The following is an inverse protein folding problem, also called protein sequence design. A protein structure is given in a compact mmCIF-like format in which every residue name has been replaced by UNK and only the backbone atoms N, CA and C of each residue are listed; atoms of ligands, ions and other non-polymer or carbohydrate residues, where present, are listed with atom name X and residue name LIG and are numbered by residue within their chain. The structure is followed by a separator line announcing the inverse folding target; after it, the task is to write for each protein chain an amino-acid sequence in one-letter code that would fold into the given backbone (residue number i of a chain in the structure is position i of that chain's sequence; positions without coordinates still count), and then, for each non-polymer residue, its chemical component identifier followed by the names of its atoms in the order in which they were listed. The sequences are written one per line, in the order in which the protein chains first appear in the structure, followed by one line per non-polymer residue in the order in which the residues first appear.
data_IF_137377726015
#
_entry.id   IF_137377726015
#
_cell.length_a   1.000
_cell.length_b   1.000
_cell.length_c   1.000
_cell.angle_alpha   90.00
_cell.angle_beta   90.00
_cell.angle_gamma   90.00
#
_symmetry.space_group_name_H-M   'P 1'
#
loop_
_entity.id
_entity.type
_entity.pdbx_description
1 polymer ?
2 polymer ?
#
loop_
_entity_poly.entity_id
_entity_poly.type
_entity_poly.pdbx_seq_one_letter_code
_entity_poly.pdbx_strand_id
2 'polydeoxyribonucleotide' '(DA)(DC)(DC)(DG)(DT)(DA)(DA)(DA)(DC)(DA)(DT)(DG)(DT)(DT)(DT)(DA)(DC)(DG)(DG)(DT)' ?
#
# COMPACT_ATOMS: atom_id res chain seq x y z
N UNK A 13 0.83 14.34 23.30
CA UNK A 13 -0.48 14.83 23.66
C UNK A 13 -1.57 13.86 23.20
N UNK A 14 -2.59 13.73 24.04
CA UNK A 14 -3.69 12.82 23.76
C UNK A 14 -4.99 13.28 24.42
N UNK A 15 -5.05 14.51 24.94
CA UNK A 15 -6.27 14.98 25.56
C UNK A 15 -7.40 14.96 24.53
N UNK A 16 -8.63 14.85 25.03
CA UNK A 16 -9.78 14.67 24.16
C UNK A 16 -9.81 15.76 23.09
N UNK A 17 -10.14 15.42 21.85
CA UNK A 17 -10.22 16.44 20.82
C UNK A 17 -11.58 17.11 20.84
N UNK A 18 -11.63 18.40 20.55
CA UNK A 18 -12.90 19.17 20.59
C UNK A 18 -13.78 18.97 19.35
N UNK A 19 -13.98 17.72 18.96
CA UNK A 19 -14.78 17.43 17.78
C UNK A 19 -15.83 16.39 18.12
N UNK A 20 -17.02 16.56 17.56
CA UNK A 20 -18.06 15.56 17.72
C UNK A 20 -17.72 14.33 16.89
N UNK A 21 -18.39 13.22 17.21
CA UNK A 21 -18.18 12.00 16.45
C UNK A 21 -18.53 12.18 14.99
N UNK A 22 -19.69 12.79 14.73
CA UNK A 22 -20.08 13.08 13.34
C UNK A 22 -19.02 13.93 12.64
N UNK A 23 -18.37 14.83 13.38
CA UNK A 23 -17.34 15.68 12.77
C UNK A 23 -16.11 14.86 12.41
N UNK A 24 -15.56 14.12 13.38
CA UNK A 24 -14.35 13.34 13.15
C UNK A 24 -14.57 12.26 12.08
N UNK A 25 -15.81 11.79 11.92
CA UNK A 25 -16.10 10.83 10.86
C UNK A 25 -16.00 11.52 9.50
N UNK A 26 -16.60 12.70 9.36
CA UNK A 26 -16.54 13.42 8.08
C UNK A 26 -15.11 13.76 7.71
N UNK A 27 -14.28 14.14 8.70
CA UNK A 27 -12.88 14.35 8.43
C UNK A 27 -12.25 13.12 7.80
N UNK A 28 -12.54 11.95 8.37
CA UNK A 28 -11.95 10.72 7.85
C UNK A 28 -12.51 10.41 6.46
N UNK A 29 -13.83 10.42 6.32
CA UNK A 29 -14.43 10.05 5.04
C UNK A 29 -14.00 11.00 3.92
N UNK A 30 -13.93 12.29 4.21
CA UNK A 30 -13.57 13.27 3.19
C UNK A 30 -12.08 13.33 2.89
N UNK A 31 -11.23 12.69 3.70
CA UNK A 31 -9.79 12.72 3.47
C UNK A 31 -9.32 11.70 2.43
N UNK A 32 -10.24 10.96 1.82
CA UNK A 32 -9.93 9.97 0.81
C UNK A 32 -10.17 10.56 -0.58
N UNK A 33 -9.53 9.96 -1.59
CA UNK A 33 -9.69 10.48 -2.95
C UNK A 33 -11.13 10.33 -3.43
N UNK A 34 -11.79 9.21 -3.09
CA UNK A 34 -13.11 8.91 -3.61
C UNK A 34 -14.22 9.20 -2.61
N UNK A 35 -13.94 9.96 -1.55
CA UNK A 35 -14.93 10.42 -0.57
C UNK A 35 -15.72 9.23 0.01
N UNK A 36 -14.96 8.28 0.55
CA UNK A 36 -15.48 6.97 0.91
C UNK A 36 -14.46 6.21 1.77
N UNK A 37 -14.94 5.44 2.74
CA UNK A 37 -14.00 4.73 3.62
C UNK A 37 -14.67 3.51 4.26
N UNK A 38 -13.92 2.42 4.37
CA UNK A 38 -14.38 1.26 5.12
C UNK A 38 -14.31 1.57 6.62
N UNK A 39 -15.15 0.87 7.41
CA UNK A 39 -15.26 1.18 8.84
C UNK A 39 -13.92 1.02 9.56
N UNK A 40 -13.19 -0.08 9.29
CA UNK A 40 -11.90 -0.28 9.99
C UNK A 40 -10.91 0.83 9.65
N UNK A 41 -11.01 1.42 8.45
CA UNK A 41 -10.17 2.55 8.10
C UNK A 41 -10.63 3.86 8.75
N UNK A 42 -11.88 3.93 9.25
CA UNK A 42 -12.37 5.07 10.02
C UNK A 42 -11.87 5.02 11.47
N UNK A 43 -11.92 3.83 12.10
CA UNK A 43 -11.27 3.62 13.39
C UNK A 43 -9.79 4.01 13.29
N UNK A 44 -9.09 3.45 12.30
CA UNK A 44 -7.66 3.69 12.15
C UNK A 44 -7.36 5.17 11.93
N UNK A 45 -8.18 5.85 11.13
CA UNK A 45 -7.96 7.27 10.87
C UNK A 45 -8.14 8.10 12.14
N UNK A 46 -9.17 7.78 12.94
CA UNK A 46 -9.40 8.52 14.17
C UNK A 46 -8.34 8.17 15.23
N UNK A 47 -7.93 6.90 15.28
CA UNK A 47 -6.87 6.49 16.18
C UNK A 47 -5.55 7.18 15.83
N UNK A 48 -5.25 7.30 14.54
CA UNK A 48 -3.96 7.84 14.12
C UNK A 48 -3.91 9.36 14.25
N UNK A 49 -4.99 10.05 13.88
CA UNK A 49 -4.99 11.50 13.92
C UNK A 49 -5.34 12.06 15.29
N UNK A 50 -5.86 11.23 16.20
CA UNK A 50 -6.18 11.68 17.56
C UNK A 50 -5.78 10.57 18.51
N UNK A 51 -4.57 10.64 19.07
CA UNK A 51 -4.09 9.52 19.89
C UNK A 51 -4.97 9.24 21.11
N UNK A 52 -5.92 10.11 21.45
CA UNK A 52 -6.81 9.81 22.57
C UNK A 52 -7.51 8.48 22.39
N UNK A 53 -8.03 8.21 21.20
CA UNK A 53 -8.79 7.00 20.97
C UNK A 53 -7.91 5.76 20.82
N UNK A 54 -6.59 5.93 20.60
CA UNK A 54 -5.66 4.82 20.50
C UNK A 54 -5.14 4.36 21.86
N UNK A 55 -4.98 5.28 22.82
CA UNK A 55 -4.32 4.97 24.09
C UNK A 55 -5.23 5.04 25.31
N UNK A 56 -6.43 5.62 25.21
CA UNK A 56 -7.21 5.93 26.39
C UNK A 56 -8.58 5.28 26.38
N UNK A 57 -9.35 5.56 25.34
CA UNK A 57 -10.78 5.28 25.36
C UNK A 57 -11.04 3.79 25.58
N UNK A 58 -12.09 3.50 26.35
CA UNK A 58 -12.60 2.15 26.53
C UNK A 58 -13.24 1.67 25.22
N UNK A 59 -13.38 0.34 25.02
CA UNK A 59 -13.84 -0.14 23.70
C UNK A 59 -15.20 0.39 23.26
N UNK A 60 -15.90 1.16 24.11
CA UNK A 60 -17.22 1.64 23.78
C UNK A 60 -17.28 2.71 22.71
N UNK A 61 -16.16 3.37 22.40
CA UNK A 61 -16.20 4.45 21.41
C UNK A 61 -16.46 3.91 20.01
N UNK A 62 -16.01 2.69 19.71
CA UNK A 62 -16.35 2.05 18.44
C UNK A 62 -17.85 1.75 18.34
N UNK A 63 -18.51 1.51 19.48
CA UNK A 63 -19.97 1.36 19.52
C UNK A 63 -20.67 2.69 19.25
N UNK A 64 -20.09 3.79 19.72
CA UNK A 64 -20.69 5.10 19.45
C UNK A 64 -20.49 5.53 18.00
N UNK A 65 -19.37 5.14 17.39
CA UNK A 65 -19.13 5.52 16.00
C UNK A 65 -20.09 4.76 15.10
N UNK A 66 -20.29 3.51 15.33
CA UNK A 66 -21.27 2.85 14.56
C UNK A 66 -22.59 3.47 14.82
N UNK A 67 -22.90 3.77 16.05
CA UNK A 67 -24.17 4.41 16.35
C UNK A 67 -24.36 5.67 15.52
N UNK A 68 -23.31 6.49 15.40
CA UNK A 68 -23.43 7.73 14.64
C UNK A 68 -23.64 7.46 13.16
N UNK A 69 -23.00 6.43 12.63
CA UNK A 69 -23.09 6.17 11.19
C UNK A 69 -24.51 5.80 10.79
N UNK A 70 -25.15 4.93 11.57
CA UNK A 70 -26.50 4.51 11.21
C UNK A 70 -27.54 5.58 11.52
N UNK A 71 -27.30 6.44 12.51
CA UNK A 71 -28.36 7.37 12.92
C UNK A 71 -28.42 8.59 12.01
N UNK A 72 -27.30 9.28 11.81
CA UNK A 72 -27.30 10.46 10.96
C UNK A 72 -27.52 10.05 9.51
N UNK A 73 -28.54 10.62 8.88
CA UNK A 73 -28.90 10.18 7.54
C UNK A 73 -27.88 10.59 6.51
N UNK A 74 -27.03 11.58 6.81
CA UNK A 74 -26.01 11.98 5.84
C UNK A 74 -25.03 10.85 5.60
N UNK A 75 -24.90 9.91 6.53
CA UNK A 75 -23.98 8.79 6.39
C UNK A 75 -24.73 7.62 5.77
N UNK A 76 -24.59 7.51 4.46
CA UNK A 76 -25.13 6.44 3.63
C UNK A 76 -23.99 5.52 3.19
N UNK A 77 -24.28 4.23 3.00
CA UNK A 77 -23.23 3.28 2.64
C UNK A 77 -23.33 2.81 1.19
N UNK A 78 -22.18 2.43 0.64
CA UNK A 78 -22.00 2.05 -0.76
C UNK A 78 -21.10 0.81 -0.83
N UNK A 79 -21.42 -0.12 -1.71
CA UNK A 79 -20.67 -1.37 -1.81
C UNK A 79 -19.81 -1.40 -3.07
N UNK A 80 -18.70 -2.12 -2.99
CA UNK A 80 -17.84 -2.27 -4.14
C UNK A 80 -18.51 -3.15 -5.19
N UNK A 81 -17.93 -3.15 -6.39
CA UNK A 81 -18.42 -4.03 -7.45
C UNK A 81 -18.22 -5.48 -7.07
N UNK A 82 -17.03 -5.81 -6.54
CA UNK A 82 -16.74 -7.17 -6.11
C UNK A 82 -17.73 -7.65 -5.06
N UNK A 83 -18.56 -6.76 -4.51
CA UNK A 83 -19.57 -7.15 -3.54
C UNK A 83 -19.02 -7.70 -2.24
N UNK A 84 -17.71 -7.54 -2.03
CA UNK A 84 -17.03 -8.04 -0.84
C UNK A 84 -16.50 -6.94 0.06
N UNK A 85 -16.76 -5.66 -0.24
CA UNK A 85 -16.32 -4.53 0.59
C UNK A 85 -17.47 -3.55 0.74
N UNK A 86 -17.76 -3.15 1.98
CA UNK A 86 -18.83 -2.21 2.32
C UNK A 86 -18.21 -0.92 2.83
N UNK A 87 -18.46 0.19 2.15
CA UNK A 87 -17.89 1.50 2.44
C UNK A 87 -18.93 2.41 3.10
N UNK A 88 -18.44 3.52 3.67
CA UNK A 88 -19.30 4.61 4.15
C UNK A 88 -18.96 5.86 3.33
N UNK A 89 -19.98 6.48 2.73
CA UNK A 89 -19.82 7.63 1.84
C UNK A 89 -20.83 8.70 2.24
N UNK A 90 -20.52 9.94 1.86
CA UNK A 90 -21.42 11.07 2.04
C UNK A 90 -22.03 11.41 0.68
N UNK A 91 -23.28 11.85 0.67
CA UNK A 91 -23.90 12.28 -0.59
C UNK A 91 -23.93 13.80 -0.71
N UNK B 16 -38.60 -32.24 5.78
CA UNK B 16 -37.42 -31.58 5.23
C UNK B 16 -37.47 -31.59 3.70
N UNK B 17 -37.17 -30.48 3.07
CA UNK B 17 -37.19 -30.41 1.60
C UNK B 17 -35.87 -30.90 1.02
N UNK B 18 -35.90 -31.60 -0.17
CA UNK B 18 -34.68 -32.15 -0.76
C UNK B 18 -33.81 -31.13 -1.50
N UNK B 19 -33.58 -29.99 -0.85
CA UNK B 19 -32.79 -28.91 -1.42
C UNK B 19 -31.78 -28.38 -0.41
N UNK B 20 -30.58 -28.04 -0.87
CA UNK B 20 -29.56 -27.41 -0.03
C UNK B 20 -29.94 -25.97 0.26
N UNK B 21 -29.27 -25.38 1.25
CA UNK B 21 -29.53 -23.98 1.57
C UNK B 21 -29.15 -23.08 0.40
N UNK B 22 -27.97 -23.31 -0.17
CA UNK B 22 -27.55 -22.55 -1.35
C UNK B 22 -28.60 -22.66 -2.46
N UNK B 23 -29.24 -23.83 -2.59
CA UNK B 23 -30.25 -23.99 -3.63
C UNK B 23 -31.52 -23.20 -3.29
N UNK B 24 -32.08 -23.42 -2.10
CA UNK B 24 -33.32 -22.75 -1.70
C UNK B 24 -33.15 -21.23 -1.66
N UNK B 25 -31.95 -20.74 -1.38
CA UNK B 25 -31.74 -19.30 -1.35
C UNK B 25 -31.80 -18.73 -2.76
N UNK B 26 -31.09 -19.35 -3.70
CA UNK B 26 -31.08 -18.82 -5.06
C UNK B 26 -32.48 -18.86 -5.66
N UNK B 27 -33.29 -19.85 -5.27
CA UNK B 27 -34.68 -19.89 -5.72
C UNK B 27 -35.39 -18.59 -5.36
N UNK B 28 -35.18 -18.11 -4.14
CA UNK B 28 -35.86 -16.88 -3.70
C UNK B 28 -35.39 -15.68 -4.49
N UNK B 29 -34.07 -15.50 -4.58
CA UNK B 29 -33.49 -14.37 -5.30
C UNK B 29 -33.90 -14.39 -6.77
N UNK B 30 -34.02 -15.57 -7.37
CA UNK B 30 -34.43 -15.64 -8.76
C UNK B 30 -35.91 -15.34 -8.94
N UNK B 31 -36.68 -15.38 -7.85
CA UNK B 31 -38.11 -15.11 -7.89
C UNK B 31 -38.45 -13.63 -7.83
N UNK B 32 -37.46 -12.74 -7.84
CA UNK B 32 -37.69 -11.31 -7.73
C UNK B 32 -37.62 -10.61 -9.08
N UNK B 33 -38.34 -9.49 -9.18
CA UNK B 33 -38.34 -8.68 -10.40
C UNK B 33 -36.98 -8.05 -10.63
N UNK B 34 -36.34 -7.58 -9.57
CA UNK B 34 -35.11 -6.81 -9.66
C UNK B 34 -33.87 -7.62 -9.31
N UNK B 35 -33.98 -8.96 -9.32
CA UNK B 35 -32.85 -9.87 -9.15
C UNK B 35 -32.04 -9.53 -7.89
N UNK B 36 -32.74 -9.41 -6.78
CA UNK B 36 -32.19 -8.91 -5.52
C UNK B 36 -33.18 -9.21 -4.43
N UNK B 37 -32.68 -9.46 -3.22
CA UNK B 37 -33.62 -9.75 -2.15
C UNK B 37 -33.01 -9.39 -0.81
N UNK B 38 -33.84 -8.81 0.06
CA UNK B 38 -33.47 -8.54 1.43
C UNK B 38 -33.41 -9.85 2.22
N UNK B 39 -32.56 -9.88 3.25
CA UNK B 39 -32.46 -11.08 4.08
C UNK B 39 -33.80 -11.45 4.71
N UNK B 40 -34.52 -10.46 5.26
CA UNK B 40 -35.81 -10.77 5.86
C UNK B 40 -36.81 -11.28 4.82
N UNK B 41 -36.69 -10.81 3.56
CA UNK B 41 -37.51 -11.33 2.46
C UNK B 41 -37.06 -12.71 1.99
N UNK B 42 -35.82 -13.11 2.28
CA UNK B 42 -35.36 -14.47 2.01
C UNK B 42 -35.94 -15.44 3.03
N UNK B 43 -35.95 -15.06 4.31
CA UNK B 43 -36.63 -15.85 5.32
C UNK B 43 -38.10 -16.06 4.95
N UNK B 44 -38.80 -14.97 4.65
CA UNK B 44 -40.23 -15.08 4.36
C UNK B 44 -40.49 -15.98 3.15
N UNK B 45 -39.66 -15.88 2.12
CA UNK B 45 -39.86 -16.68 0.92
C UNK B 45 -39.66 -18.17 1.21
N UNK B 46 -38.66 -18.51 2.03
CA UNK B 46 -38.40 -19.91 2.37
C UNK B 46 -39.46 -20.44 3.34
N UNK B 47 -39.93 -19.61 4.27
CA UNK B 47 -41.03 -20.01 5.15
C UNK B 47 -42.30 -20.28 4.34
N UNK B 48 -42.56 -19.45 3.33
CA UNK B 48 -43.81 -19.57 2.58
C UNK B 48 -43.77 -20.75 1.60
N UNK B 49 -42.64 -20.91 0.90
CA UNK B 49 -42.50 -21.93 -0.13
C UNK B 49 -42.03 -23.28 0.40
N UNK B 50 -41.63 -23.36 1.67
CA UNK B 50 -41.28 -24.64 2.30
C UNK B 50 -41.81 -24.64 3.72
N UNK B 51 -43.03 -25.14 3.93
CA UNK B 51 -43.67 -25.02 5.24
C UNK B 51 -42.90 -25.71 6.34
N UNK B 52 -41.88 -26.50 5.99
CA UNK B 52 -41.06 -27.16 7.01
C UNK B 52 -40.47 -26.14 7.97
N UNK B 53 -39.94 -25.03 7.44
CA UNK B 53 -39.25 -24.02 8.24
C UNK B 53 -40.20 -23.09 9.00
N UNK B 54 -41.48 -23.07 8.67
CA UNK B 54 -42.44 -22.27 9.41
C UNK B 54 -42.96 -23.00 10.63
N UNK B 55 -43.09 -24.33 10.54
CA UNK B 55 -43.74 -25.11 11.58
C UNK B 55 -42.83 -26.09 12.32
N UNK B 56 -41.65 -26.43 11.80
CA UNK B 56 -40.89 -27.51 12.42
C UNK B 56 -39.52 -27.01 12.88
N UNK B 57 -38.77 -26.42 11.96
CA UNK B 57 -37.35 -26.17 12.17
C UNK B 57 -37.13 -25.27 13.39
N UNK B 58 -36.08 -25.56 14.14
CA UNK B 58 -35.67 -24.71 15.25
C UNK B 58 -35.12 -23.39 14.71
N UNK B 59 -35.12 -22.33 15.52
CA UNK B 59 -34.77 -20.99 15.00
C UNK B 59 -33.37 -20.88 14.39
N UNK B 60 -32.57 -21.96 14.46
CA UNK B 60 -31.21 -21.93 13.97
C UNK B 60 -31.07 -21.88 12.46
N UNK B 61 -32.16 -22.18 11.72
CA UNK B 61 -32.05 -22.24 10.26
C UNK B 61 -31.75 -20.87 9.67
N UNK B 62 -32.19 -19.80 10.34
CA UNK B 62 -31.83 -18.47 9.90
C UNK B 62 -30.32 -18.24 10.00
N UNK B 63 -29.65 -18.88 10.97
CA UNK B 63 -28.19 -18.80 11.05
C UNK B 63 -27.53 -19.54 9.89
N UNK B 64 -28.13 -20.66 9.47
CA UNK B 64 -27.57 -21.38 8.34
C UNK B 64 -27.73 -20.59 7.05
N UNK B 65 -28.76 -19.76 6.97
CA UNK B 65 -28.99 -18.96 5.76
C UNK B 65 -27.92 -17.87 5.63
N UNK B 66 -27.66 -17.17 6.72
CA UNK B 66 -26.63 -16.14 6.73
C UNK B 66 -25.25 -16.75 6.49
N UNK B 67 -25.03 -17.95 7.03
CA UNK B 67 -23.75 -18.65 6.87
C UNK B 67 -23.51 -19.00 5.41
N UNK B 68 -24.54 -19.48 4.71
CA UNK B 68 -24.38 -19.83 3.30
C UNK B 68 -24.16 -18.59 2.44
N UNK B 69 -24.80 -17.48 2.78
CA UNK B 69 -24.69 -16.28 1.94
C UNK B 69 -23.28 -15.70 1.95
N UNK B 70 -22.65 -15.61 3.12
CA UNK B 70 -21.33 -14.99 3.19
C UNK B 70 -20.26 -15.91 2.62
N UNK B 71 -20.50 -17.22 2.65
CA UNK B 71 -19.49 -18.21 2.27
C UNK B 71 -19.42 -18.42 0.76
N UNK B 72 -20.53 -18.75 0.14
CA UNK B 72 -20.56 -19.01 -1.29
C UNK B 72 -20.36 -17.71 -2.07
N UNK B 73 -19.39 -17.70 -2.99
CA UNK B 73 -19.07 -16.46 -3.70
C UNK B 73 -20.16 -16.05 -4.70
N UNK B 74 -21.07 -16.97 -5.07
CA UNK B 74 -22.11 -16.57 -6.02
C UNK B 74 -23.05 -15.52 -5.42
N UNK B 75 -23.11 -15.43 -4.09
CA UNK B 75 -24.00 -14.49 -3.40
C UNK B 75 -23.21 -13.23 -3.06
N UNK B 76 -23.32 -12.21 -3.91
CA UNK B 76 -22.68 -10.92 -3.66
C UNK B 76 -23.76 -9.93 -3.27
N UNK B 77 -23.46 -8.98 -2.40
CA UNK B 77 -24.43 -8.00 -2.06
C UNK B 77 -24.18 -6.72 -2.72
N UNK B 78 -25.20 -5.90 -2.77
CA UNK B 78 -25.19 -4.61 -3.43
C UNK B 78 -26.14 -3.69 -2.69
N UNK B 79 -25.81 -2.40 -2.69
CA UNK B 79 -26.60 -1.42 -1.97
C UNK B 79 -27.47 -0.66 -2.96
N UNK B 80 -28.65 -0.25 -2.49
CA UNK B 80 -29.57 0.49 -3.33
C UNK B 80 -29.02 1.89 -3.60
N UNK B 81 -29.66 2.61 -4.53
CA UNK B 81 -29.21 3.96 -4.80
C UNK B 81 -29.35 4.81 -3.55
N UNK B 82 -30.51 4.71 -2.86
CA UNK B 82 -30.71 5.41 -1.60
C UNK B 82 -29.67 5.03 -0.55
N UNK B 83 -28.88 3.99 -0.82
CA UNK B 83 -27.79 3.59 0.05
C UNK B 83 -28.23 3.21 1.44
N UNK B 84 -29.54 3.03 1.63
CA UNK B 84 -30.08 2.72 2.94
C UNK B 84 -30.65 1.31 3.00
N UNK B 85 -30.52 0.52 1.94
CA UNK B 85 -30.94 -0.88 1.92
C UNK B 85 -29.83 -1.70 1.26
N UNK B 86 -29.49 -2.83 1.88
CA UNK B 86 -28.46 -3.73 1.40
C UNK B 86 -29.10 -5.04 0.96
N UNK B 87 -28.96 -5.37 -0.34
CA UNK B 87 -29.59 -6.52 -0.96
C UNK B 87 -28.59 -7.65 -1.16
N UNK B 88 -29.13 -8.84 -1.41
CA UNK B 88 -28.36 -10.01 -1.78
C UNK B 88 -28.74 -10.40 -3.20
N UNK B 89 -27.74 -10.58 -4.05
CA UNK B 89 -27.95 -10.93 -5.46
C UNK B 89 -26.95 -12.01 -5.85
N UNK B 90 -27.29 -12.76 -6.91
CA UNK B 90 -26.43 -13.82 -7.40
C UNK B 90 -25.65 -13.31 -8.61
N UNK B 91 -24.38 -13.73 -8.72
CA UNK B 91 -23.52 -13.32 -9.83
C UNK B 91 -23.37 -14.40 -10.89
N UNK E 13 30.03 -3.51 -40.16
CA UNK E 13 30.57 -3.88 -38.86
C UNK E 13 29.60 -3.51 -37.74
N UNK E 14 28.38 -3.13 -38.11
CA UNK E 14 27.30 -2.87 -37.16
C UNK E 14 26.54 -4.15 -36.77
N UNK E 15 27.15 -5.33 -36.95
CA UNK E 15 26.48 -6.59 -36.70
C UNK E 15 26.30 -6.82 -35.19
N UNK E 16 25.54 -7.86 -34.86
CA UNK E 16 25.44 -8.30 -33.47
C UNK E 16 26.77 -8.88 -33.00
N UNK E 17 27.22 -8.55 -31.80
CA UNK E 17 28.49 -9.10 -31.31
C UNK E 17 28.26 -10.43 -30.61
N UNK E 18 29.19 -11.43 -30.81
CA UNK E 18 29.06 -12.77 -30.21
C UNK E 18 29.58 -12.87 -28.78
N UNK E 19 29.17 -11.93 -27.94
CA UNK E 19 29.64 -11.86 -26.56
C UNK E 19 28.45 -11.73 -25.63
N UNK E 20 28.55 -12.34 -24.46
CA UNK E 20 27.52 -12.13 -23.46
C UNK E 20 27.63 -10.71 -22.91
N UNK E 21 26.55 -10.25 -22.28
CA UNK E 21 26.60 -8.92 -21.69
C UNK E 21 27.70 -8.84 -20.64
N UNK E 22 27.80 -9.86 -19.79
CA UNK E 22 28.87 -9.95 -18.81
C UNK E 22 30.24 -9.81 -19.47
N UNK E 23 30.39 -10.33 -20.69
CA UNK E 23 31.67 -10.22 -21.37
C UNK E 23 31.95 -8.78 -21.77
N UNK E 24 31.00 -8.17 -22.48
CA UNK E 24 31.18 -6.82 -23.00
C UNK E 24 31.40 -5.80 -21.89
N UNK E 25 30.89 -6.06 -20.69
CA UNK E 25 31.09 -5.17 -19.56
C UNK E 25 32.56 -5.22 -19.10
N UNK E 26 33.11 -6.44 -19.00
CA UNK E 26 34.49 -6.62 -18.54
C UNK E 26 35.47 -5.92 -19.47
N UNK E 27 35.19 -5.93 -20.77
CA UNK E 27 36.03 -5.20 -21.71
C UNK E 27 36.12 -3.73 -21.34
N UNK E 28 35.00 -3.11 -20.96
CA UNK E 28 35.02 -1.70 -20.63
C UNK E 28 35.83 -1.44 -19.37
N UNK E 29 35.52 -2.16 -18.28
CA UNK E 29 36.22 -1.92 -17.02
C UNK E 29 37.71 -2.21 -17.15
N UNK E 30 38.05 -3.28 -17.85
CA UNK E 30 39.46 -3.64 -17.94
C UNK E 30 40.23 -2.74 -18.91
N UNK E 31 39.55 -1.97 -19.76
CA UNK E 31 40.24 -1.07 -20.67
C UNK E 31 40.59 0.27 -20.03
N UNK E 32 40.29 0.46 -18.75
CA UNK E 32 40.56 1.71 -18.07
C UNK E 32 41.85 1.58 -17.27
N UNK E 33 42.45 2.72 -16.95
CA UNK E 33 43.73 2.68 -16.25
C UNK E 33 43.59 2.08 -14.86
N UNK E 34 42.51 2.42 -14.14
CA UNK E 34 42.34 2.01 -12.76
C UNK E 34 41.30 0.90 -12.59
N UNK E 35 40.94 0.19 -13.67
CA UNK E 35 39.97 -0.91 -13.63
C UNK E 35 38.66 -0.48 -12.99
N UNK E 36 38.09 0.57 -13.56
CA UNK E 36 36.94 1.22 -12.95
C UNK E 36 36.28 2.12 -13.99
N UNK E 37 34.94 2.13 -14.01
CA UNK E 37 34.21 2.88 -15.01
C UNK E 37 32.81 3.19 -14.50
N UNK E 38 32.36 4.42 -14.75
CA UNK E 38 30.97 4.73 -14.45
C UNK E 38 30.06 4.09 -15.50
N UNK E 39 28.81 3.84 -15.11
CA UNK E 39 27.88 3.18 -16.03
C UNK E 39 27.71 3.98 -17.33
N UNK E 40 27.51 5.29 -17.22
CA UNK E 40 27.32 6.09 -18.42
C UNK E 40 28.54 6.02 -19.34
N UNK E 41 29.74 5.81 -18.78
CA UNK E 41 30.90 5.56 -19.60
C UNK E 41 30.94 4.14 -20.14
N UNK E 42 30.17 3.23 -19.57
CA UNK E 42 30.06 1.87 -20.10
C UNK E 42 29.14 1.85 -21.31
N UNK E 43 27.97 2.51 -21.20
CA UNK E 43 27.09 2.65 -22.36
C UNK E 43 27.85 3.24 -23.53
N UNK E 44 28.50 4.38 -23.31
CA UNK E 44 29.23 5.05 -24.39
C UNK E 44 30.32 4.15 -24.93
N UNK E 45 30.98 3.40 -24.05
CA UNK E 45 32.05 2.51 -24.50
C UNK E 45 31.53 1.38 -25.38
N UNK E 46 30.40 0.77 -25.00
CA UNK E 46 29.87 -0.35 -25.77
C UNK E 46 29.25 0.13 -27.08
N UNK E 47 28.60 1.30 -27.07
CA UNK E 47 28.07 1.88 -28.29
C UNK E 47 29.18 2.18 -29.30
N UNK E 48 30.35 2.61 -28.81
CA UNK E 48 31.43 2.99 -29.70
C UNK E 48 32.12 1.77 -30.27
N UNK E 49 32.37 0.76 -29.44
CA UNK E 49 33.07 -0.45 -29.87
C UNK E 49 32.16 -1.49 -30.50
N UNK E 50 30.85 -1.36 -30.37
CA UNK E 50 29.89 -2.27 -31.00
C UNK E 50 28.70 -1.46 -31.48
N UNK E 51 28.76 -0.97 -32.72
CA UNK E 51 27.75 0.00 -33.18
C UNK E 51 26.33 -0.54 -33.22
N UNK E 52 26.12 -1.85 -33.06
CA UNK E 52 24.77 -2.40 -33.08
C UNK E 52 23.89 -1.72 -32.02
N UNK E 53 24.43 -1.52 -30.82
CA UNK E 53 23.69 -0.91 -29.72
C UNK E 53 23.55 0.60 -29.82
N UNK E 54 24.37 1.27 -30.67
CA UNK E 54 24.33 2.72 -30.78
C UNK E 54 23.29 3.21 -31.77
N UNK E 55 23.12 2.49 -32.89
CA UNK E 55 22.29 2.95 -33.99
C UNK E 55 21.07 2.08 -34.21
N UNK E 56 21.01 0.91 -33.58
CA UNK E 56 20.02 -0.08 -33.96
C UNK E 56 19.17 -0.51 -32.77
N UNK E 57 19.82 -1.02 -31.72
CA UNK E 57 19.12 -1.77 -30.69
C UNK E 57 18.02 -0.93 -30.04
N UNK E 58 16.91 -1.59 -29.67
CA UNK E 58 15.85 -0.95 -28.93
C UNK E 58 16.35 -0.58 -27.52
N UNK E 59 15.72 0.43 -26.86
CA UNK E 59 16.28 0.94 -25.59
C UNK E 59 16.41 -0.08 -24.44
N UNK E 60 15.96 -1.32 -24.63
CA UNK E 60 16.00 -2.30 -23.54
C UNK E 60 17.38 -2.82 -23.17
N UNK E 61 18.39 -2.63 -24.03
CA UNK E 61 19.71 -3.21 -23.74
C UNK E 61 20.36 -2.54 -22.53
N UNK E 62 20.10 -1.26 -22.30
CA UNK E 62 20.61 -0.60 -21.10
C UNK E 62 20.00 -1.23 -19.84
N UNK E 63 18.77 -1.74 -19.94
CA UNK E 63 18.18 -2.50 -18.83
C UNK E 63 18.93 -3.81 -18.64
N UNK E 64 19.43 -4.40 -19.74
CA UNK E 64 20.16 -5.64 -19.61
C UNK E 64 21.53 -5.45 -18.97
N UNK E 65 22.16 -4.29 -19.20
CA UNK E 65 23.50 -4.07 -18.63
C UNK E 65 23.42 -3.89 -17.13
N UNK E 66 22.43 -3.11 -16.70
CA UNK E 66 22.17 -2.91 -15.28
C UNK E 66 21.80 -4.24 -14.61
N UNK E 67 21.09 -5.09 -15.33
CA UNK E 67 20.70 -6.39 -14.79
C UNK E 67 21.93 -7.26 -14.55
N UNK E 68 22.87 -7.27 -15.51
CA UNK E 68 24.07 -8.10 -15.36
C UNK E 68 24.98 -7.59 -14.25
N UNK E 69 25.07 -6.27 -14.08
CA UNK E 69 25.99 -5.71 -13.10
C UNK E 69 25.56 -6.05 -11.67
N UNK E 70 24.28 -5.90 -11.36
CA UNK E 70 23.84 -6.15 -10.00
C UNK E 70 23.77 -7.64 -9.70
N UNK E 71 23.54 -8.49 -10.71
CA UNK E 71 23.33 -9.92 -10.44
C UNK E 71 24.65 -10.64 -10.24
N UNK E 72 25.59 -10.50 -11.18
CA UNK E 72 26.87 -11.17 -11.05
C UNK E 72 27.70 -10.54 -9.93
N UNK E 73 28.17 -11.37 -8.99
CA UNK E 73 28.92 -10.84 -7.86
C UNK E 73 30.30 -10.31 -8.26
N UNK E 74 30.81 -10.69 -9.44
CA UNK E 74 32.11 -10.20 -9.88
C UNK E 74 32.10 -8.71 -10.11
N UNK E 75 30.92 -8.13 -10.33
CA UNK E 75 30.79 -6.69 -10.54
C UNK E 75 30.45 -6.06 -9.20
N UNK E 76 31.47 -5.52 -8.52
CA UNK E 76 31.32 -4.80 -7.26
C UNK E 76 31.52 -3.31 -7.54
N UNK E 77 30.77 -2.46 -6.83
CA UNK E 77 30.81 -1.04 -7.07
C UNK E 77 31.54 -0.29 -5.95
N UNK E 78 32.10 0.86 -6.34
CA UNK E 78 32.91 1.71 -5.48
C UNK E 78 32.52 3.16 -5.77
N UNK E 79 32.45 3.97 -4.71
CA UNK E 79 32.07 5.37 -4.85
C UNK E 79 33.27 6.28 -4.64
N UNK E 80 33.21 7.46 -5.25
CA UNK E 80 34.25 8.47 -5.16
C UNK E 80 34.35 9.03 -3.75
N UNK E 81 35.46 9.74 -3.49
CA UNK E 81 35.61 10.40 -2.20
C UNK E 81 34.57 11.51 -2.04
N UNK E 82 34.40 12.34 -3.07
CA UNK E 82 33.36 13.36 -3.06
C UNK E 82 31.96 12.75 -2.94
N UNK E 83 31.84 11.43 -3.07
CA UNK E 83 30.55 10.76 -3.02
C UNK E 83 29.61 11.10 -4.14
N UNK E 84 30.11 11.74 -5.20
CA UNK E 84 29.28 12.21 -6.29
C UNK E 84 29.49 11.42 -7.57
N UNK E 85 30.30 10.36 -7.54
CA UNK E 85 30.51 9.49 -8.69
C UNK E 85 30.46 8.04 -8.21
N UNK E 86 29.64 7.22 -8.87
CA UNK E 86 29.48 5.82 -8.50
C UNK E 86 30.07 5.00 -9.64
N UNK E 87 31.11 4.21 -9.33
CA UNK E 87 31.90 3.45 -10.27
C UNK E 87 31.58 1.96 -10.25
N UNK E 88 32.02 1.27 -11.30
CA UNK E 88 31.97 -0.19 -11.37
C UNK E 88 33.38 -0.75 -11.54
N UNK E 89 33.76 -1.71 -10.70
CA UNK E 89 35.08 -2.32 -10.71
C UNK E 89 34.90 -3.83 -10.64
N UNK E 90 35.88 -4.58 -11.16
CA UNK E 90 35.84 -6.04 -11.16
C UNK E 90 36.75 -6.55 -10.05
N UNK E 91 36.32 -7.64 -9.39
CA UNK E 91 37.15 -8.32 -8.39
C UNK E 91 37.73 -9.63 -8.96
N UNK F 12 -6.17 17.93 21.70
CA UNK F 12 -4.98 18.06 20.85
C UNK F 12 -4.97 17.01 19.75
N UNK F 13 -4.36 17.37 18.61
CA UNK F 13 -4.46 16.59 17.39
C UNK F 13 -3.05 16.01 17.21
N UNK F 14 -2.69 15.70 15.95
CA UNK F 14 -1.40 15.07 15.62
C UNK F 14 -0.82 15.68 14.36
N UNK F 15 0.32 16.36 14.49
CA UNK F 15 0.83 17.17 13.39
C UNK F 15 2.29 16.86 13.08
N UNK F 16 2.72 17.42 11.96
CA UNK F 16 4.12 17.49 11.57
C UNK F 16 4.98 18.02 12.73
N UNK F 17 6.15 17.44 12.97
CA UNK F 17 7.02 17.89 14.06
C UNK F 17 7.85 19.09 13.64
N UNK F 18 8.23 19.98 14.58
CA UNK F 18 8.91 21.23 14.17
C UNK F 18 10.36 21.07 13.76
N UNK F 19 10.62 20.13 12.86
CA UNK F 19 11.95 19.87 12.35
C UNK F 19 11.91 19.79 10.82
N UNK F 20 12.92 20.32 10.16
CA UNK F 20 13.04 20.16 8.72
C UNK F 20 13.50 18.75 8.40
N UNK F 21 13.34 18.35 7.14
CA UNK F 21 13.80 17.02 6.75
C UNK F 21 15.30 16.91 6.95
N UNK F 22 16.04 17.95 6.57
CA UNK F 22 17.47 17.96 6.84
C UNK F 22 17.77 17.71 8.31
N UNK F 23 16.93 18.24 9.21
CA UNK F 23 17.18 18.04 10.62
C UNK F 23 16.92 16.59 11.03
N UNK F 24 15.72 16.09 10.75
CA UNK F 24 15.32 14.75 11.17
C UNK F 24 16.22 13.66 10.59
N UNK F 25 16.81 13.91 9.42
CA UNK F 25 17.73 12.93 8.85
C UNK F 25 19.02 12.90 9.63
N UNK F 26 19.61 14.08 9.86
CA UNK F 26 20.90 14.13 10.54
C UNK F 26 20.79 13.60 11.96
N UNK F 27 19.63 13.79 12.60
CA UNK F 27 19.40 13.18 13.90
C UNK F 27 19.60 11.67 13.81
N UNK F 28 19.06 11.06 12.75
CA UNK F 28 19.15 9.62 12.58
C UNK F 28 20.60 9.19 12.33
N UNK F 29 21.26 9.83 11.37
CA UNK F 29 22.64 9.46 11.06
C UNK F 29 23.52 9.62 12.29
N UNK F 30 23.27 10.65 13.12
CA UNK F 30 24.07 10.88 14.31
C UNK F 30 23.76 9.88 15.43
N UNK F 31 22.64 9.17 15.35
CA UNK F 31 22.25 8.20 16.36
C UNK F 31 22.90 6.84 16.16
N UNK F 32 23.78 6.69 15.18
CA UNK F 32 24.39 5.40 14.87
C UNK F 32 25.80 5.31 15.45
N UNK F 33 26.22 4.07 15.72
CA UNK F 33 27.56 3.84 16.27
C UNK F 33 28.64 4.14 15.24
N UNK F 34 28.41 3.77 13.98
CA UNK F 34 29.39 3.88 12.91
C UNK F 34 29.12 5.09 12.02
N UNK F 35 28.31 6.03 12.48
CA UNK F 35 28.09 7.32 11.84
C UNK F 35 27.69 7.15 10.38
N UNK F 36 26.67 6.32 10.17
CA UNK F 36 26.28 5.84 8.85
C UNK F 36 24.88 5.28 8.98
N UNK F 37 24.11 5.44 7.93
CA UNK F 37 22.78 4.86 8.01
C UNK F 37 22.31 4.57 6.61
N UNK F 38 21.65 3.43 6.48
CA UNK F 38 21.00 3.05 5.25
C UNK F 38 19.74 3.89 5.05
N UNK F 39 19.39 4.14 3.79
CA UNK F 39 18.18 4.92 3.51
C UNK F 39 16.97 4.23 4.12
N UNK F 40 16.87 2.92 3.96
CA UNK F 40 15.74 2.19 4.54
C UNK F 40 15.78 2.28 6.06
N UNK F 41 16.98 2.38 6.63
CA UNK F 41 17.11 2.57 8.08
C UNK F 41 16.74 4.00 8.50
N UNK F 42 16.80 4.96 7.56
CA UNK F 42 16.40 6.34 7.83
C UNK F 42 14.89 6.48 7.86
N UNK F 43 14.17 5.82 6.94
CA UNK F 43 12.72 5.75 7.04
C UNK F 43 12.30 5.21 8.41
N UNK F 44 12.84 4.03 8.76
CA UNK F 44 12.44 3.37 9.99
C UNK F 44 12.74 4.23 11.22
N UNK F 45 13.90 4.89 11.22
CA UNK F 45 14.24 5.76 12.35
C UNK F 45 13.27 6.92 12.44
N UNK F 46 12.90 7.50 11.29
CA UNK F 46 11.94 8.60 11.29
C UNK F 46 10.54 8.08 11.59
N UNK F 47 10.19 6.90 11.06
CA UNK F 47 8.90 6.29 11.36
C UNK F 47 8.76 6.01 12.85
N UNK F 48 9.82 5.50 13.50
CA UNK F 48 9.74 5.08 14.89
C UNK F 48 9.77 6.27 15.85
N UNK F 49 10.64 7.25 15.59
CA UNK F 49 10.82 8.39 16.47
C UNK F 49 9.85 9.53 16.19
N UNK F 50 9.09 9.46 15.09
CA UNK F 50 8.09 10.47 14.77
C UNK F 50 6.85 9.77 14.22
N UNK F 51 5.90 9.45 15.10
CA UNK F 51 4.75 8.62 14.67
C UNK F 51 3.91 9.25 13.59
N UNK F 52 4.11 10.54 13.30
CA UNK F 52 3.36 11.19 12.22
C UNK F 52 3.60 10.49 10.89
N UNK F 53 4.86 10.16 10.57
CA UNK F 53 5.19 9.59 9.27
C UNK F 53 4.86 8.11 9.15
N UNK F 54 4.60 7.42 10.25
CA UNK F 54 4.20 6.02 10.21
C UNK F 54 2.70 5.86 10.03
N UNK F 55 1.92 6.78 10.61
CA UNK F 55 0.47 6.62 10.64
C UNK F 55 -0.31 7.66 9.83
N UNK F 56 0.28 8.80 9.47
CA UNK F 56 -0.46 9.93 8.91
C UNK F 56 0.09 10.37 7.55
N UNK F 57 1.40 10.59 7.44
CA UNK F 57 1.96 11.27 6.28
C UNK F 57 1.65 10.53 4.99
N UNK F 58 1.40 11.29 3.92
CA UNK F 58 1.17 10.72 2.60
C UNK F 58 2.47 10.11 2.08
N UNK F 59 2.37 9.12 1.17
CA UNK F 59 3.59 8.38 0.79
C UNK F 59 4.69 9.23 0.18
N UNK F 60 4.42 10.50 -0.14
CA UNK F 60 5.42 11.35 -0.77
C UNK F 60 6.57 11.76 0.11
N UNK F 61 6.47 11.56 1.44
CA UNK F 61 7.51 12.04 2.34
C UNK F 61 8.83 11.30 2.13
N UNK F 62 8.77 10.04 1.71
CA UNK F 62 10.01 9.35 1.37
C UNK F 62 10.67 9.98 0.14
N UNK F 63 9.88 10.55 -0.78
CA UNK F 63 10.46 11.30 -1.90
C UNK F 63 11.16 12.54 -1.37
N UNK F 64 10.60 13.15 -0.34
CA UNK F 64 11.25 14.33 0.22
C UNK F 64 12.56 13.95 0.91
N UNK F 65 12.66 12.73 1.45
CA UNK F 65 13.87 12.31 2.14
C UNK F 65 15.02 12.12 1.15
N UNK F 66 14.75 11.51 0.04
CA UNK F 66 15.80 11.35 -0.92
C UNK F 66 16.18 12.68 -1.47
N UNK F 67 15.21 13.52 -1.73
CA UNK F 67 15.45 14.85 -2.29
C UNK F 67 16.38 15.66 -1.39
N UNK F 68 16.13 15.65 -0.08
CA UNK F 68 16.97 16.42 0.83
C UNK F 68 18.38 15.85 0.89
N UNK F 69 18.54 14.52 0.82
CA UNK F 69 19.86 13.91 0.95
C UNK F 69 20.77 14.26 -0.22
N UNK F 70 20.25 14.20 -1.44
CA UNK F 70 21.09 14.46 -2.59
C UNK F 70 21.41 15.94 -2.73
N UNK F 71 20.52 16.81 -2.24
CA UNK F 71 20.68 18.24 -2.44
C UNK F 71 21.68 18.86 -1.47
N UNK F 72 21.48 18.67 -0.17
CA UNK F 72 22.37 19.26 0.81
C UNK F 72 23.75 18.58 0.75
N UNK F 73 24.81 19.39 0.60
CA UNK F 73 26.14 18.82 0.45
C UNK F 73 26.66 18.16 1.72
N UNK F 74 26.04 18.43 2.88
CA UNK F 74 26.48 17.78 4.11
C UNK F 74 26.23 16.28 4.08
N UNK F 75 25.33 15.81 3.24
CA UNK F 75 25.03 14.39 3.14
C UNK F 75 25.88 13.81 2.00
N UNK F 76 27.01 13.21 2.33
CA UNK F 76 27.81 12.50 1.34
C UNK F 76 27.58 11.03 1.57
N UNK F 77 27.54 10.24 0.50
CA UNK F 77 27.32 8.81 0.65
C UNK F 77 28.62 8.08 0.38
N UNK F 78 28.72 6.90 1.00
CA UNK F 78 29.88 6.04 0.91
C UNK F 78 29.39 4.62 0.79
N UNK F 79 30.13 3.78 0.07
CA UNK F 79 29.76 2.40 -0.11
C UNK F 79 30.68 1.52 0.75
N UNK F 80 30.14 0.39 1.21
CA UNK F 80 30.96 -0.51 2.01
C UNK F 80 32.02 -1.20 1.14
N UNK F 81 32.97 -1.85 1.81
CA UNK F 81 33.99 -2.60 1.10
C UNK F 81 33.35 -3.76 0.33
N UNK F 82 32.39 -4.45 0.95
CA UNK F 82 31.65 -5.49 0.26
C UNK F 82 30.91 -4.96 -0.96
N UNK F 83 30.81 -3.64 -1.11
CA UNK F 83 30.15 -3.05 -2.24
C UNK F 83 28.67 -3.39 -2.30
N UNK F 84 28.14 -3.95 -1.22
CA UNK F 84 26.74 -4.36 -1.19
C UNK F 84 25.90 -3.49 -0.27
N UNK F 85 26.47 -2.46 0.34
CA UNK F 85 25.73 -1.53 1.18
C UNK F 85 26.16 -0.11 0.82
N UNK F 86 25.17 0.77 0.63
CA UNK F 86 25.39 2.18 0.33
C UNK F 86 24.87 3.01 1.50
N UNK F 87 25.78 3.70 2.19
CA UNK F 87 25.40 4.43 3.40
C UNK F 87 25.31 5.92 3.12
N UNK F 88 24.59 6.62 3.98
CA UNK F 88 24.51 8.08 3.94
C UNK F 88 25.16 8.59 5.20
N UNK F 89 26.10 9.53 5.04
CA UNK F 89 26.83 10.06 6.17
C UNK F 89 26.98 11.56 6.02
N UNK F 90 27.20 12.24 7.16
CA UNK F 90 27.38 13.69 7.15
C UNK F 90 28.86 14.02 7.26
N UNK F 91 29.28 15.05 6.52
CA UNK F 91 30.67 15.53 6.54
C UNK F 91 30.82 16.83 7.32
#
# INVERSE_FOLDING_TARGET
GPSRPSASWQNSVSERPPYSYMAMIQFAINSTERKRMTLKDIYTWIEDHFPYFKHIAKPGWKNSIRHNLSLHDMFVRETSANGKVSFWTIHPSANRYLTLDQVFKPLDPGSPQLPEH
GPSRPSASWQNSVSERPPYSYMAMIQFAINSTERKRMTLKDIYTWIEDHFPYFKHIAKPGWKNSIRHNLSLHDMFVRETSANGKVSFWTIHPSANRYLTLDQVFKPLDPGSPQLPEH
GPSRPSASWQNSVSERPPYSYMAMIQFAINSTERKRMTLKDIYTWIEDHFPYFKHIAKPGWKNSIRHNLSLHDMFVRETSANGKVSFWTIHPSANRYLTLDQVFKPLDPGSPQLPEH
GPSRPSASWQNSVSERPPYSYMAMIQFAINSTERKRMTLKDIYTWIEDHFPYFKHIAKPGWKNSIRHNLSLHDMFVRETSANGKVSFWTIHPSANRYLTLDQVFKPLDPGSPQLPEH
#
